data_IF_526517242481
#
_entry.id   IF_526517242481
#
_cell.length_a   1.000
_cell.length_b   1.000
_cell.length_c   1.000
_cell.angle_alpha   90.00
_cell.angle_beta   90.00
_cell.angle_gamma   90.00
#
_symmetry.space_group_name_H-M   'P 1'
#
loop_
_entity.id
_entity.type
_entity.pdbx_description
1 polymer ?
#
# COMPACT_ATOMS: atom_id res chain seq x y z
N UNK A 1 -10.01 -2.86 5.98
CA UNK A 1 -9.26 -1.72 4.69
C UNK A 1 -8.64 -2.99 3.92
N UNK A 2 -9.24 -2.81 2.60
CA UNK A 2 -8.37 -3.72 2.09
C UNK A 2 -7.69 -2.90 1.16
N UNK A 3 -6.28 -3.39 0.76
CA UNK A 3 -5.57 -3.00 -0.09
C UNK A 3 -5.00 -3.77 -1.43
N UNK A 4 -6.07 -3.70 -2.55
CA UNK A 4 -5.97 -4.43 -4.10
C UNK A 4 -5.14 -3.29 -4.34
N UNK A 5 -3.80 -3.82 -4.86
CA UNK A 5 -2.58 -2.74 -5.51
C UNK A 5 -2.82 -3.55 -7.05
N UNK A 6 -3.30 -2.54 -7.67
CA UNK A 6 -3.62 -3.12 -9.34
C UNK A 6 -2.91 -2.00 -10.42
N UNK A 7 -1.84 -2.52 -10.97
CA UNK A 7 -0.65 -2.20 -11.40
C UNK A 7 -0.99 -2.18 -13.26
N UNK A 8 -0.51 -0.87 -13.70
CA UNK A 8 -0.78 -0.81 -15.24
C UNK A 8 0.94 -0.17 -15.99
N UNK A 9 0.58 -0.94 -17.11
CA UNK A 9 2.06 -0.84 -17.67
C UNK A 9 1.73 0.36 -19.06
N UNK A 10 2.74 1.18 -19.42
CA UNK A 10 2.39 1.76 -20.53
C UNK A 10 3.47 1.97 -21.38
N UNK A 11 3.25 1.21 -23.00
CA UNK A 11 5.43 1.87 -23.62
C UNK A 11 4.72 2.61 -24.22
N UNK A 12 5.54 3.63 -24.34
CA UNK A 12 5.84 4.56 -25.54
C UNK A 12 6.39 5.04 -26.76
N UNK A 13 6.43 4.25 -27.53
CA UNK A 13 6.88 4.64 -28.81
C UNK A 13 6.59 6.05 -29.09
N UNK A 14 8.54 6.40 -29.54
CA UNK A 14 8.64 8.20 -30.21
C UNK A 14 8.77 7.85 -31.68
N UNK A 15 8.63 9.25 -32.09
CA UNK A 15 9.22 9.49 -33.07
C UNK A 15 8.45 11.03 -33.73
N UNK A 16 9.17 11.88 -34.50
CA UNK A 16 9.24 13.55 -34.39
C UNK A 16 8.20 14.13 -35.05
N UNK A 17 7.85 15.29 -34.98
CA UNK A 17 7.35 16.53 -36.03
C UNK A 17 7.45 17.69 -35.61
N UNK A 18 8.39 18.79 -36.41
CA UNK A 18 8.71 19.92 -35.86
C UNK A 18 7.43 20.47 -37.06
N UNK A 19 6.75 21.42 -36.13
CA UNK A 19 5.68 22.44 -36.85
C UNK A 19 5.95 23.85 -36.01
N UNK A 20 6.58 25.14 -36.27
CA UNK A 20 6.33 26.24 -35.90
C UNK A 20 5.16 26.81 -36.47
N UNK A 21 4.56 27.47 -35.67
CA UNK A 21 3.74 28.94 -35.93
C UNK A 21 3.96 29.85 -34.98
N UNK A 22 4.37 30.87 -34.94
CA UNK A 22 3.98 31.98 -34.49
C UNK A 22 2.49 32.64 -34.06
N UNK A 23 1.89 33.17 -32.80
CA UNK A 23 1.43 34.63 -32.74
C UNK A 23 1.63 35.28 -31.35
N UNK A 24 2.26 36.33 -31.62
CA UNK A 24 2.85 37.20 -30.32
C UNK A 24 1.25 37.91 -29.52
N UNK A 25 0.90 37.80 -28.20
CA UNK A 25 0.51 38.84 -27.69
C UNK A 25 1.43 39.55 -26.39
N UNK A 26 1.41 40.63 -26.20
CA UNK A 26 2.53 40.82 -25.06
C UNK A 26 1.79 41.43 -24.04
N UNK A 27 2.06 41.86 -22.67
CA UNK A 27 2.22 43.29 -21.67
C UNK A 27 3.29 42.72 -20.72
N UNK A 28 4.16 42.91 -20.83
CA UNK A 28 4.67 44.37 -19.86
C UNK A 28 4.80 44.48 -18.36
N UNK A 29 5.77 44.42 -17.61
CA UNK A 29 6.49 44.29 -16.78
C UNK A 29 6.43 45.80 -16.38
N UNK A 30 6.56 46.39 -14.39
CA UNK A 30 7.83 45.60 -14.24
C UNK A 30 8.38 45.78 -12.82
N UNK A 31 9.42 45.03 -12.48
CA UNK A 31 10.13 44.65 -11.28
C UNK A 31 11.20 46.04 -11.08
N UNK A 32 10.77 46.56 -9.73
CA UNK A 32 12.23 47.52 -10.11
C UNK A 32 13.04 46.79 -8.51
N UNK A 33 14.61 46.42 -8.77
CA UNK A 33 14.94 45.97 -7.51
C UNK A 33 16.58 47.35 -7.83
N UNK A 34 16.45 48.02 -6.52
CA UNK A 34 17.50 48.92 -6.16
C UNK A 34 17.96 48.90 -4.60
N UNK A 35 19.16 48.26 -3.94
CA UNK A 35 19.76 48.91 -3.07
C UNK A 35 21.25 49.97 -3.56
N UNK A 36 21.24 50.60 -2.92
CA UNK A 36 22.38 50.48 -2.53
C UNK A 36 22.86 51.37 -0.43
N UNK A 37 23.31 50.92 0.36
CA UNK A 37 24.41 51.24 1.61
C UNK A 37 24.56 52.72 1.90
N UNK A 38 25.30 53.19 2.79
CA UNK A 38 24.76 53.00 3.97
C UNK A 38 25.04 54.28 5.25
N UNK A 39 25.33 54.62 6.33
CA UNK A 39 26.07 55.11 7.48
C UNK A 39 25.05 56.51 8.03
N UNK A 40 24.43 56.45 9.36
CA UNK A 40 24.96 56.56 10.44
C UNK A 40 24.75 56.53 11.92
N UNK A 41 25.08 55.80 12.75
CA UNK A 41 24.92 56.44 14.24
C UNK A 41 23.63 56.98 14.85
N UNK A 42 23.08 56.45 16.19
CA UNK A 42 24.06 56.31 17.82
C UNK A 42 22.99 55.16 18.26
N UNK A 43 23.57 54.79 19.15
CA UNK A 43 22.85 54.27 20.26
C UNK A 43 23.14 52.95 20.96
N UNK A 44 24.17 52.41 21.84
CA UNK A 44 24.96 51.64 22.49
C UNK A 44 23.98 51.36 24.27
N UNK A 45 22.85 50.85 24.16
CA UNK A 45 23.19 49.91 25.67
C UNK A 45 22.99 48.48 25.61
N UNK A 46 23.87 48.24 25.95
CA UNK A 46 24.40 46.70 26.44
C UNK A 46 23.29 46.39 27.98
N UNK A 47 22.58 45.64 27.54
CA UNK A 47 21.99 44.58 29.22
C UNK A 47 21.99 43.11 28.81
N UNK A 48 22.72 42.70 29.32
CA UNK A 48 23.35 41.52 29.60
C UNK A 48 21.98 40.45 30.64
N UNK A 49 21.03 40.18 29.66
CA UNK A 49 19.92 39.30 30.64
C UNK A 49 20.36 37.90 30.55
N UNK A 50 21.03 37.68 32.40
CA UNK A 50 21.26 35.76 32.12
C UNK A 50 19.83 35.20 32.59
N UNK A 51 19.93 33.91 31.30
CA UNK A 51 18.66 33.15 31.76
C UNK A 51 18.44 32.66 33.00
N UNK A 52 17.18 32.64 33.00
CA UNK A 52 16.40 31.97 34.40
C UNK A 52 16.96 30.32 34.50
N UNK A 53 17.53 30.05 35.76
CA UNK A 53 18.09 28.90 35.94
C UNK A 53 16.61 27.39 35.52
N UNK A 54 17.06 26.29 35.25
CA UNK A 54 16.25 25.39 34.83
C UNK A 54 15.81 24.96 35.71
N UNK A 55 13.98 25.27 35.56
CA UNK A 55 13.23 24.99 36.50
C UNK A 55 13.17 23.52 37.01
N UNK A 56 13.52 22.96 37.96
CA UNK A 56 13.34 21.52 38.32
C UNK A 56 11.84 20.76 38.11
N UNK A 57 11.90 20.03 37.02
CA UNK A 57 10.53 19.55 37.08
C UNK A 57 10.85 17.82 37.61
N UNK A 58 10.11 17.87 38.67
CA UNK A 58 9.74 17.00 39.99
C UNK A 58 8.99 16.11 39.09
N UNK A 59 9.62 15.46 38.11
CA UNK A 59 8.30 14.47 37.68
C UNK A 59 7.89 13.60 39.18
N UNK A 60 6.81 13.90 39.82
CA UNK A 60 5.70 12.96 40.52
C UNK A 60 5.25 12.21 39.44
N UNK A 61 5.59 10.59 39.86
CA UNK A 61 5.79 9.37 39.13
C UNK A 61 4.11 9.39 40.34
N UNK A 62 3.01 9.88 38.91
CA UNK A 62 1.69 9.75 39.13
C UNK A 62 1.51 8.63 38.69
N UNK A 63 1.31 7.51 39.51
CA UNK A 63 0.34 5.89 38.94
C UNK A 63 -0.69 6.49 38.26
N UNK A 64 -0.80 6.33 36.88
CA UNK A 64 -1.96 6.11 36.15
C UNK A 64 -2.21 4.58 36.39
N UNK A 65 -3.18 3.77 36.14
CA UNK A 65 -4.10 2.84 35.98
C UNK A 65 -3.59 2.52 34.79
N UNK A 66 -2.86 1.16 34.88
CA UNK A 66 -2.69 0.42 33.54
C UNK A 66 -3.04 0.40 32.14
N UNK A 67 -2.67 1.10 31.39
CA UNK A 67 -3.34 1.30 29.83
C UNK A 67 -2.68 0.49 29.44
N UNK A 68 -3.87 -0.98 29.30
CA UNK A 68 -3.63 -2.20 28.32
C UNK A 68 -3.10 -1.31 26.63
N UNK A 69 -2.10 -1.30 26.36
CA UNK A 69 -1.57 -1.55 25.15
C UNK A 69 -2.36 -2.48 24.46
N UNK A 70 -2.58 -1.34 23.08
CA UNK A 70 -3.71 -2.37 22.07
C UNK A 70 -2.72 -3.61 21.32
N UNK A 71 -3.43 -4.82 20.90
CA UNK A 71 -2.48 -5.87 20.72
C UNK A 71 -2.09 -5.66 18.77
N UNK A 72 -1.13 -5.76 19.18
CA UNK A 72 -0.34 -5.99 17.71
C UNK A 72 0.02 -7.27 17.12
N UNK A 73 0.26 -7.51 15.54
CA UNK A 73 1.18 -8.44 15.33
C UNK A 73 2.56 -7.53 15.33
N UNK A 74 3.61 -8.03 15.55
CA UNK A 74 4.63 -7.37 15.22
C UNK A 74 5.93 -8.90 14.50
N UNK A 75 6.26 -8.45 13.52
CA UNK A 75 7.55 -8.94 12.74
C UNK A 75 8.39 -8.80 12.73
N UNK A 76 9.74 -9.67 13.53
CA UNK A 76 11.23 -9.77 13.11
C UNK A 76 11.62 -10.50 12.44
N UNK A 77 12.94 -10.12 11.79
CA UNK A 77 13.84 -10.67 11.08
C UNK A 77 15.11 -11.54 11.75
N UNK A 78 15.29 -12.45 12.09
CA UNK A 78 15.65 -13.36 13.28
C UNK A 78 16.46 -14.59 12.77
N UNK A 79 18.10 -14.24 13.13
CA UNK A 79 19.36 -15.08 11.82
C UNK A 79 18.75 -16.57 12.73
N UNK A 80 18.38 -17.83 12.40
CA UNK A 80 18.12 -19.10 12.94
C UNK A 80 18.56 -20.35 11.75
N UNK A 81 19.42 -21.23 12.19
CA UNK A 81 20.15 -22.01 11.51
C UNK A 81 19.49 -23.49 11.53
N UNK A 82 18.45 -23.83 12.56
CA UNK A 82 17.76 -24.94 12.69
C UNK A 82 16.78 -24.65 13.86
N UNK A 83 15.55 -26.24 13.91
CA UNK A 83 14.87 -26.04 14.38
C UNK A 83 15.36 -25.87 16.52
N UNK A 84 16.32 -26.27 16.10
CA UNK A 84 16.60 -25.97 18.13
C UNK A 84 16.58 -24.16 18.29
N UNK A 85 17.17 -23.61 16.78
CA UNK A 85 16.87 -22.21 17.16
C UNK A 85 15.48 -21.29 17.14
N UNK A 86 14.45 -22.09 16.92
CA UNK A 86 13.12 -22.08 16.62
C UNK A 86 12.14 -22.18 17.85
N UNK A 87 12.85 -23.42 18.71
CA UNK A 87 12.58 -23.87 19.92
C UNK A 87 13.12 -22.50 20.85
N UNK A 88 14.46 -21.91 21.11
CA UNK A 88 14.90 -21.12 21.84
C UNK A 88 14.67 -19.82 22.10
N UNK A 89 13.74 -19.41 20.42
CA UNK A 89 12.81 -18.44 20.09
C UNK A 89 11.78 -18.40 20.78
N UNK A 90 10.69 -19.00 20.08
CA UNK A 90 9.68 -19.27 20.95
C UNK A 90 9.40 -19.72 22.25
N UNK A 91 10.19 -20.62 23.37
CA UNK A 91 10.15 -20.47 24.65
C UNK A 91 10.68 -19.10 24.78
N UNK A 92 11.20 -18.02 24.57
CA UNK A 92 11.54 -17.30 25.14
C UNK A 92 10.73 -16.07 25.13
N UNK A 93 10.09 -15.66 23.95
CA UNK A 93 9.14 -15.19 23.94
C UNK A 93 7.97 -15.24 24.85
N UNK A 94 7.68 -16.61 25.16
CA UNK A 94 6.49 -17.01 25.72
C UNK A 94 6.33 -16.75 26.66
N UNK A 95 7.49 -16.26 27.24
CA UNK A 95 7.45 -15.80 29.05
C UNK A 95 7.27 -14.37 29.04
N UNK A 96 6.89 -13.77 27.99
CA UNK A 96 6.88 -12.25 28.12
C UNK A 96 5.20 -11.65 28.13
N UNK A 97 4.92 -11.29 29.69
CA UNK A 97 3.98 -11.43 29.57
C UNK A 97 3.69 -9.75 28.38
N UNK A 98 1.60 -10.12 28.21
CA UNK A 98 1.44 -9.24 27.03
C UNK A 98 1.57 -10.40 25.43
N UNK A 99 2.89 -11.12 25.68
CA UNK A 99 2.38 -11.97 23.97
C UNK A 99 1.72 -13.48 24.45
N UNK A 100 0.96 -13.07 23.54
CA UNK A 100 -0.52 -14.16 23.10
C UNK A 100 -0.02 -15.07 22.38
N UNK A 101 0.98 -14.86 21.37
CA UNK A 101 1.27 -16.08 20.11
C UNK A 101 2.29 -15.89 19.42
N UNK A 102 3.56 -16.55 19.20
CA UNK A 102 4.85 -16.63 19.22
C UNK A 102 4.63 -17.56 17.33
N UNK A 103 4.19 -17.03 16.25
CA UNK A 103 4.70 -17.89 14.56
C UNK A 103 5.97 -17.78 14.35
N UNK A 104 7.33 -18.98 13.75
CA UNK A 104 8.00 -18.72 13.65
C UNK A 104 8.24 -19.56 12.22
N UNK A 105 9.09 -18.73 11.26
CA UNK A 105 8.73 -19.47 9.77
C UNK A 105 10.29 -19.31 9.66
N UNK A 106 11.18 -20.74 9.85
CA UNK A 106 12.66 -20.85 9.75
C UNK A 106 13.38 -20.60 8.48
N UNK A 107 12.36 -21.20 7.58
CA UNK A 107 12.89 -20.96 5.78
C UNK A 107 12.57 -19.30 5.38
N UNK A 108 11.93 -18.58 6.26
CA UNK A 108 12.04 -17.23 6.05
C UNK A 108 13.05 -16.31 6.77
N UNK A 109 13.17 -16.42 8.03
CA UNK A 109 13.92 -16.24 8.95
C UNK A 109 12.77 -15.41 10.03
N UNK A 110 11.35 -15.47 9.95
CA UNK A 110 11.10 -14.79 10.25
C UNK A 110 10.08 -15.20 11.46
N UNK A 111 10.07 -14.10 12.76
CA UNK A 111 9.14 -14.44 13.72
C UNK A 111 8.46 -13.66 14.07
N UNK A 112 6.79 -14.02 14.11
CA UNK A 112 5.87 -12.91 14.24
C UNK A 112 4.98 -13.01 15.50
N UNK A 113 4.64 -12.14 16.12
CA UNK A 113 4.68 -12.55 17.67
C UNK A 113 3.09 -11.29 17.67
N UNK A 114 2.19 -12.06 18.48
CA UNK A 114 0.87 -10.95 18.20
C UNK A 114 0.90 -10.76 19.94
N UNK A 115 1.47 -9.62 20.32
CA UNK A 115 0.65 -8.97 21.61
C UNK A 115 0.52 -7.79 22.45
N UNK A 116 0.49 -7.25 22.95
CA UNK A 116 0.80 -5.56 23.77
C UNK A 116 2.05 -5.13 24.33
N UNK A 117 2.65 -6.15 24.33
CA UNK A 117 4.46 -6.15 24.54
C UNK A 117 5.03 -5.21 23.70
N UNK A 118 5.56 -4.02 24.16
CA UNK A 118 6.64 -3.11 23.55
C UNK A 118 7.69 -3.88 22.72
N UNK A 119 8.06 -3.12 21.39
CA UNK A 119 9.34 -3.61 20.63
C UNK A 119 10.28 -3.92 21.38
N UNK A 120 10.63 -2.69 22.52
CA UNK A 120 11.91 -3.03 22.91
C UNK A 120 12.15 -4.26 23.81
N UNK A 121 10.84 -4.81 24.17
CA UNK A 121 11.05 -5.89 25.35
C UNK A 121 11.35 -7.29 24.61
N UNK A 122 10.42 -7.05 23.28
CA UNK A 122 10.55 -8.24 22.23
C UNK A 122 11.79 -8.34 21.53
N UNK A 123 12.61 -7.53 21.34
CA UNK A 123 13.71 -7.33 20.33
C UNK A 123 15.12 -7.57 21.88
N UNK A 124 14.89 -7.30 23.14
CA UNK A 124 15.95 -7.91 23.84
C UNK A 124 15.44 -8.86 24.48
N UNK A 125 14.66 -9.42 24.08
CA UNK A 125 14.16 -10.75 24.73
C UNK A 125 14.67 -12.02 23.25
N UNK A 126 14.69 -11.35 22.07
CA UNK A 126 15.21 -12.21 21.24
C UNK A 126 16.57 -12.04 20.92
N UNK A 127 17.15 -10.99 21.56
CA UNK A 127 18.75 -10.28 21.59
C UNK A 127 18.79 -11.51 22.36
N UNK A 128 18.94 -11.74 23.67
CA UNK A 128 19.09 -12.87 24.46
C UNK A 128 19.33 -14.11 24.06
N UNK A 129 18.35 -14.93 22.95
CA UNK A 129 18.61 -16.04 22.65
C UNK A 129 20.34 -16.31 22.02
N UNK A 130 20.94 -14.97 21.60
CA UNK A 130 22.13 -14.80 20.94
C UNK A 130 21.99 -14.88 19.58
N UNK A 131 20.43 -14.40 18.87
CA UNK A 131 20.05 -13.69 17.82
C UNK A 131 20.35 -12.35 17.46
N UNK A 132 20.70 -11.72 16.32
CA UNK A 132 20.07 -10.67 15.88
C UNK A 132 18.78 -10.66 15.43
N UNK A 133 18.13 -9.67 15.74
CA UNK A 133 16.57 -9.45 15.53
C UNK A 133 16.73 -7.76 15.05
N UNK A 134 15.89 -8.22 13.68
CA UNK A 134 15.90 -6.84 12.83
C UNK A 134 13.99 -6.74 12.62
N UNK A 135 13.43 -5.30 13.50
CA UNK A 135 12.09 -5.36 13.17
C UNK A 135 11.82 -5.36 12.11
N UNK A 136 10.71 -5.80 11.45
CA UNK A 136 10.35 -5.29 9.70
C UNK A 136 9.21 -5.17 10.14
N UNK A 137 8.42 -5.05 10.80
CA UNK A 137 6.60 -4.14 10.93
C UNK A 137 6.07 -4.36 12.25
N UNK A 138 5.17 -3.80 11.95
CA UNK A 138 3.91 -3.77 13.67
C UNK A 138 2.54 -3.50 13.15
N UNK A 139 1.56 -3.81 12.94
CA UNK A 139 0.35 -4.15 12.80
C UNK A 139 -0.81 -4.24 13.29
N UNK A 140 -1.94 -4.09 13.09
CA UNK A 140 -3.17 -5.00 13.86
C UNK A 140 -3.15 -6.32 12.83
N UNK A 141 -3.67 -7.50 13.73
CA UNK A 141 -2.91 -8.86 13.22
C UNK A 141 -4.16 -9.07 11.96
N UNK A 142 -5.56 -8.10 12.34
CA UNK A 142 -6.43 -8.73 10.99
C UNK A 142 -5.74 -7.49 9.82
N UNK A 143 -4.84 -8.22 8.98
CA UNK A 143 -5.10 -8.28 6.85
C UNK A 143 -6.37 -8.34 6.75
N UNK A 144 -6.57 -7.61 5.61
CA UNK A 144 -8.08 -7.15 5.40
C UNK A 144 -7.73 -9.27 4.34
N UNK A 145 -9.39 -9.49 5.40
CA UNK A 145 -9.97 -10.92 4.90
C UNK A 145 -10.07 -11.02 3.65
N UNK A 146 -10.08 -10.12 2.44
CA UNK A 146 -10.09 -10.18 1.03
C UNK A 146 -9.02 -9.53 0.62
N UNK A 147 -7.42 -10.45 -0.09
CA UNK A 147 -6.57 -9.92 -1.04
C UNK A 147 -6.35 -10.37 -2.40
N UNK A 148 -5.74 -9.76 -2.78
CA UNK A 148 -5.26 -9.91 -4.23
C UNK A 148 -4.54 -9.04 -5.04
N UNK A 149 -4.18 -9.11 -6.47
CA UNK A 149 -3.42 -8.32 -7.19
C UNK A 149 -3.96 -8.57 -9.09
N UNK A 150 -4.22 -7.25 -8.92
CA UNK A 150 -5.40 -6.70 -10.81
C UNK A 150 -3.72 -6.60 -11.42
N UNK A 151 -3.54 -6.71 -12.29
CA UNK A 151 -2.43 -5.98 -13.44
C UNK A 151 -3.16 -5.64 -14.85
N UNK A 152 -3.26 -4.80 -14.80
CA UNK A 152 -3.56 -3.89 -16.24
C UNK A 152 -2.17 -3.54 -17.41
N UNK A 153 -2.40 -4.51 -18.70
CA UNK A 153 -1.42 -3.79 -19.52
C UNK A 153 -1.65 -3.53 -20.15
N UNK A 154 -1.94 -2.73 -21.00
CA UNK A 154 -2.39 -1.51 -22.40
C UNK A 154 -1.27 -2.27 -23.18
N UNK A 155 -2.49 -3.52 -24.76
CA UNK A 155 -1.70 -3.94 -25.68
C UNK A 155 -1.37 -3.14 -26.96
N UNK A 156 -2.39 -2.56 -26.82
CA UNK A 156 -2.81 -1.47 -27.89
C UNK A 156 -3.91 -0.34 -28.01
N UNK A 157 -3.69 0.45 -28.70
CA UNK A 157 -5.04 1.58 -28.33
C UNK A 157 -6.32 1.52 -28.13
N UNK A 158 -6.76 -0.34 -28.16
CA UNK A 158 -8.53 -0.63 -28.02
C UNK A 158 -8.62 -2.01 -26.79
N UNK A 159 -6.77 -2.47 -26.59
CA UNK A 159 -7.02 -3.57 -25.70
C UNK A 159 -5.92 -3.48 -24.45
N UNK A 160 -6.70 -3.71 -23.61
CA UNK A 160 -5.97 -4.08 -22.07
C UNK A 160 -5.96 -5.69 -21.82
N UNK A 161 -5.02 -6.30 -21.48
CA UNK A 161 -4.74 -7.48 -20.70
C UNK A 161 -5.32 -7.11 -19.37
N UNK A 162 -5.69 -8.17 -19.06
CA UNK A 162 -5.97 -7.96 -17.24
C UNK A 162 -5.68 -9.26 -16.68
N UNK A 163 -4.88 -9.40 -15.45
CA UNK A 163 -4.42 -10.21 -14.88
C UNK A 163 -4.75 -10.08 -13.16
N UNK A 164 -5.96 -11.12 -12.76
CA UNK A 164 -6.24 -10.86 -10.94
C UNK A 164 -5.36 -12.20 -10.47
N UNK A 165 -5.50 -12.35 -8.88
CA UNK A 165 -5.29 -13.37 -8.20
C UNK A 165 -5.93 -12.76 -7.06
N UNK A 166 -7.00 -13.38 -6.07
CA UNK A 166 -7.35 -13.07 -4.97
C UNK A 166 -6.89 -14.29 -4.37
N UNK A 167 -7.56 -14.37 -2.78
CA UNK A 167 -7.72 -15.03 -1.67
C UNK A 167 -8.35 -14.36 -0.74
N UNK A 168 -9.29 -15.67 -0.24
CA UNK A 168 -9.90 -14.56 1.05
C UNK A 168 -11.22 -14.67 0.66
N UNK A 169 -11.45 -15.19 -0.36
CA UNK A 169 -13.32 -14.78 -0.61
C UNK A 169 -14.21 -15.81 -0.38
N UNK A 170 -15.18 -15.69 -0.13
CA UNK A 170 -15.96 -17.03 -0.14
C UNK A 170 -16.10 -18.08 -1.58
N UNK A 171 -16.11 -18.96 -1.15
CA UNK A 171 -16.37 -20.07 -2.40
C UNK A 171 -17.46 -19.73 -3.11
N UNK A 172 -17.61 -19.95 -4.76
CA UNK A 172 -18.58 -19.30 -5.45
C UNK A 172 -18.46 -18.49 -6.25
N UNK A 173 -19.26 -17.71 -7.16
CA UNK A 173 -19.58 -16.56 -7.74
C UNK A 173 -19.72 -15.15 -6.71
N UNK A 174 -18.38 -14.61 -7.98
CA UNK A 174 -18.20 -13.12 -7.35
C UNK A 174 -18.07 -12.21 -8.41
N UNK A 175 -19.38 -11.54 -8.36
CA UNK A 175 -18.96 -10.34 -9.39
C UNK A 175 -17.86 -9.45 -9.34
N UNK A 176 -17.03 -8.29 -10.44
CA UNK A 176 -16.38 -7.61 -10.33
C UNK A 176 -16.55 -6.35 -11.31
N UNK A 177 -15.79 -5.09 -10.95
CA UNK A 177 -15.82 -4.29 -12.03
C UNK A 177 -14.64 -3.02 -11.68
N UNK A 178 -14.79 -2.68 -12.39
CA UNK A 178 -13.85 -0.76 -12.37
C UNK A 178 -15.26 0.05 -12.01
N UNK A 179 -14.96 1.04 -11.00
CA UNK A 179 -16.02 2.05 -10.69
C UNK A 179 -15.02 3.38 -10.88
N UNK A 180 -16.07 4.19 -11.02
CA UNK A 180 -15.60 5.41 -11.15
C UNK A 180 -14.38 6.42 -10.24
N UNK A 181 -14.69 6.08 -9.16
CA UNK A 181 -13.40 6.81 -8.02
C UNK A 181 -12.90 5.81 -7.54
N UNK A 182 -11.52 6.28 -7.11
CA UNK A 182 -10.98 5.44 -6.36
C UNK A 182 -11.01 6.17 -4.84
N UNK A 183 -12.47 6.30 -4.14
CA UNK A 183 -12.20 6.83 -2.65
C UNK A 183 -12.62 5.60 -1.99
N UNK A 184 -11.57 4.99 -1.34
CA UNK A 184 -12.08 4.02 -0.40
C UNK A 184 -12.12 4.84 1.17
N UNK A 185 -12.16 5.98 1.52
CA UNK A 185 -13.00 6.46 2.30
C UNK A 185 -14.07 5.75 3.56
N UNK A 186 -14.54 4.89 2.96
CA UNK A 186 -15.97 4.03 3.25
C UNK A 186 -15.88 2.80 2.26
N UNK A 187 -14.21 2.13 2.05
CA UNK A 187 -14.12 0.84 1.24
C UNK A 187 -15.25 0.99 -0.06
N UNK A 188 -15.79 0.18 -0.37
CA UNK A 188 -16.20 -0.11 -1.88
C UNK A 188 -16.99 0.65 -1.88
N UNK A 189 -17.64 1.05 -0.82
CA UNK A 189 -19.26 2.23 -1.08
C UNK A 189 -19.09 3.47 -1.35
N UNK A 190 -18.07 3.98 -1.38
CA UNK A 190 -17.38 5.06 -1.68
C UNK A 190 -16.98 5.44 -3.44
N UNK A 191 -16.74 3.99 -3.82
CA UNK A 191 -15.90 4.13 -5.13
C UNK A 191 -17.20 4.61 -6.46
N UNK A 192 -18.52 5.03 -6.36
CA UNK A 192 -18.86 5.54 -7.21
C UNK A 192 -19.87 4.24 -7.73
N UNK A 193 -20.62 4.70 -9.02
CA UNK A 193 -21.06 3.88 -10.09
C UNK A 193 -19.84 3.24 -11.22
N UNK A 194 -20.25 1.82 -11.37
CA UNK A 194 -19.27 1.23 -12.31
C UNK A 194 -18.98 2.29 -13.99
N UNK A 195 -17.56 2.26 -13.90
CA UNK A 195 -17.14 3.07 -14.93
C UNK A 195 -17.44 2.83 -16.04
N UNK A 196 -18.43 3.55 -17.10
CA UNK A 196 -18.58 3.89 -18.31
C UNK A 196 -18.58 5.51 -18.89
N UNK A 197 -16.86 5.41 -19.33
CA UNK A 197 -16.96 6.47 -20.10
C UNK A 197 -17.15 6.97 -21.19
N UNK A 198 -18.09 6.75 -22.14
CA UNK A 198 -19.15 6.64 -23.42
C UNK A 198 -20.71 6.65 -22.50
N UNK A 199 -21.72 7.34 -22.58
CA UNK A 199 -23.18 7.06 -22.28
C UNK A 199 -23.43 6.81 -23.60
N UNK A 200 -22.99 5.38 -24.06
CA UNK A 200 -23.82 5.07 -25.29
C UNK A 200 -24.81 4.30 -24.77
N UNK A 201 -25.86 4.67 -24.05
CA UNK A 201 -27.41 4.45 -24.04
C UNK A 201 -27.53 2.60 -24.56
N UNK A 202 -26.91 2.30 -25.74
CA UNK A 202 -27.09 1.37 -26.45
C UNK A 202 -26.21 0.19 -25.93
N UNK A 203 -24.92 0.95 -25.00
CA UNK A 203 -24.21 -0.77 -24.82
C UNK A 203 -24.80 -1.60 -23.66
N UNK A 204 -25.22 -2.50 -23.73
CA UNK A 204 -26.12 -3.74 -22.94
C UNK A 204 -25.42 -3.41 -20.71
N UNK A 205 -24.10 -3.31 -21.83
CA UNK A 205 -23.47 -3.44 -20.31
C UNK A 205 -21.96 -2.38 -19.84
N UNK A 206 -21.89 -1.58 -19.34
CA UNK A 206 -20.85 -0.97 -18.30
C UNK A 206 -19.64 -1.11 -19.12
N UNK A 207 -18.45 -0.38 -19.85
CA UNK A 207 -17.01 -0.44 -20.30
C UNK A 207 -16.35 -1.36 -18.68
N UNK A 208 -16.24 -0.99 -17.58
CA UNK A 208 -15.92 -1.08 -16.39
C UNK A 208 -16.53 -2.76 -16.11
N UNK A 209 -17.40 -3.36 -16.35
CA UNK A 209 -17.41 -4.65 -15.91
C UNK A 209 -16.90 -5.61 -16.44
N UNK A 210 -16.13 -6.28 -15.41
CA UNK A 210 -15.00 -7.44 -15.74
C UNK A 210 -15.82 -8.88 -15.72
N UNK A 211 -16.93 -9.09 -15.37
CA UNK A 211 -17.65 -10.43 -15.08
C UNK A 211 -17.99 -11.14 -14.19
N UNK A 212 -17.44 -11.96 -14.02
CA UNK A 212 -17.57 -13.17 -13.03
C UNK A 212 -16.29 -13.65 -12.47
N UNK A 213 -15.67 -13.83 -11.31
CA UNK A 213 -14.92 -14.61 -10.92
C UNK A 213 -15.06 -15.60 -10.03
N UNK A 214 -14.62 -17.02 -10.45
CA UNK A 214 -15.11 -18.22 -9.34
C UNK A 214 -14.30 -18.33 -8.81
N UNK A 215 -14.58 -18.05 -7.42
CA UNK A 215 -13.41 -18.60 -6.05
C UNK A 215 -13.85 -20.20 -5.66
N UNK A 216 -12.56 -21.01 -5.61
CA UNK A 216 -12.74 -22.45 -5.53
C UNK A 216 -13.27 -22.18 -3.80
N UNK A 217 -13.37 -23.84 -3.46
CA UNK A 217 -13.35 -24.41 -1.48
C UNK A 217 -12.28 -23.42 -0.75
N UNK A 218 -10.87 -22.86 -1.35
CA UNK A 218 -10.11 -22.63 -0.29
C UNK A 218 -10.11 -20.72 -0.50
N UNK A 219 -11.15 -20.42 -1.42
CA UNK A 219 -11.68 -19.16 -1.57
C UNK A 219 -10.64 -18.35 -2.47
N UNK A 220 -9.49 -19.06 -3.10
CA UNK A 220 -8.66 -18.15 -4.52
C UNK A 220 -9.84 -18.18 -5.84
N UNK A 221 -9.38 -16.96 -6.19
CA UNK A 221 -9.90 -16.83 -7.73
C UNK A 221 -8.87 -16.07 -8.54
N UNK A 222 -8.38 -16.64 -9.56
CA UNK A 222 -7.66 -16.26 -10.94
C UNK A 222 -8.31 -16.07 -12.03
N UNK A 223 -7.97 -14.97 -12.31
CA UNK A 223 -8.43 -14.60 -13.88
C UNK A 223 -7.41 -14.45 -14.65
N UNK A 224 -7.35 -14.79 -15.99
CA UNK A 224 -6.13 -13.87 -17.17
C UNK A 224 -7.24 -13.52 -18.15
N UNK A 225 -7.39 -12.50 -18.75
CA UNK A 225 -8.41 -12.44 -19.93
C UNK A 225 -7.78 -10.80 -20.38
N UNK A 226 -8.78 -10.44 -21.65
CA UNK A 226 -8.54 -9.33 -22.26
C UNK A 226 -9.40 -8.24 -22.56
N UNK A 227 -9.28 -7.17 -22.33
CA UNK A 227 -10.43 -5.99 -22.54
C UNK A 227 -10.30 -5.28 -23.38
N UNK A 228 -12.02 -5.19 -24.53
CA UNK A 228 -11.59 -4.17 -25.59
C UNK A 228 -12.05 -3.17 -25.01
N UNK A 229 -11.27 -1.68 -25.58
CA UNK A 229 -11.91 -0.62 -25.67
C UNK A 229 -11.97 0.22 -24.49
N UNK A 230 -10.81 -0.48 -23.88
CA UNK A 230 -10.70 -0.59 -22.61
C UNK A 230 -8.79 0.54 -22.44
N UNK A 231 -9.12 1.81 -21.83
CA UNK A 231 -7.46 2.27 -22.13
C UNK A 231 -7.33 2.43 -19.99
N UNK A 232 -6.04 1.85 -20.37
CA UNK A 232 -4.88 1.88 -19.24
C UNK A 232 -5.35 3.47 -18.47
N UNK A 233 -4.65 4.43 -19.53
CA UNK A 233 -4.72 5.83 -19.06
C UNK A 233 -5.61 6.38 -17.92
N UNK A 234 -6.62 6.02 -18.67
CA UNK A 234 -7.99 6.60 -18.17
C UNK A 234 -8.62 5.66 -16.64
N UNK A 235 -8.22 4.06 -16.52
CA UNK A 235 -8.14 4.35 -15.06
C UNK A 235 -7.81 4.25 -13.84
N UNK A 236 -6.66 5.58 -13.89
CA UNK A 236 -5.61 5.67 -12.97
C UNK A 236 -6.43 6.18 -12.01
N UNK A 237 -6.42 6.11 -10.81
CA UNK A 237 -6.65 6.98 -10.20
C UNK A 237 -8.15 6.12 -9.42
N UNK A 238 -8.88 5.34 -10.53
CA UNK A 238 -9.83 4.55 -10.46
C UNK A 238 -10.06 3.68 -9.62
N UNK A 239 -10.88 2.24 -8.89
CA UNK A 239 -11.09 1.94 -8.03
C UNK A 239 -11.58 0.23 -8.94
N UNK A 240 -10.50 -0.83 -8.71
CA UNK A 240 -11.22 -2.08 -9.13
C UNK A 240 -12.28 -2.44 -7.94
N UNK A 241 -13.17 -3.09 -8.11
CA UNK A 241 -13.99 -3.65 -7.20
C UNK A 241 -14.21 -4.83 -7.11
N UNK A 242 -14.73 -6.03 -6.15
CA UNK A 242 -15.15 -7.48 -6.05
C UNK A 242 -16.24 -7.31 -5.26
N UNK A 243 -17.65 -7.66 -5.55
CA UNK A 243 -18.96 -8.14 -5.10
C UNK A 243 -18.79 -9.28 -4.60
N UNK A 244 -20.42 -9.60 -3.01
CA UNK A 244 -19.84 -10.89 -2.61
C UNK A 244 -20.95 -11.81 -3.51
N UNK A 245 -21.65 -11.29 -5.02
CA UNK A 245 -22.76 -11.88 -5.57
C UNK A 245 -22.06 -11.72 -7.03
N UNK A 246 -22.39 -12.21 -8.28
CA UNK A 246 -22.52 -12.51 -9.22
C UNK A 246 -23.81 -10.87 -10.28
N UNK A 247 -24.94 -10.52 -9.20
CA UNK A 247 -25.23 -9.27 -9.35
C UNK A 247 -24.73 -8.26 -9.12
N UNK A 248 -24.23 -8.11 -8.47
CA UNK A 248 -23.42 -6.90 -8.27
C UNK A 248 -24.11 -5.55 -7.45
N UNK A 249 -25.50 -5.93 -7.41
CA UNK A 249 -26.44 -5.44 -6.65
C UNK A 249 -26.51 -4.79 -5.84
N UNK A 250 -25.32 -5.56 -4.95
CA UNK A 250 -24.82 -4.86 -3.06
C UNK A 250 -23.57 -4.02 -3.32
N UNK A 251 -23.49 -3.25 -2.40
CA UNK A 251 -21.97 -2.53 -2.49
C UNK A 251 -20.83 -3.79 -2.22
N UNK A 252 -19.72 -3.11 -3.09
CA UNK A 252 -18.35 -4.22 -3.01
C UNK A 252 -18.22 -4.69 -1.67
N UNK A 253 -17.67 -6.17 -1.90
CA UNK A 253 -16.77 -6.13 -0.11
C UNK A 253 -15.56 -5.99 -0.26
N UNK A 254 -15.37 -5.51 -1.09
CA UNK A 254 -13.57 -5.30 -1.20
C UNK A 254 -13.03 -4.17 -2.41
N UNK A 255 -12.41 -3.19 -2.56
CA UNK A 255 -12.21 -2.37 -3.32
C UNK A 255 -10.65 -1.74 -3.37
N UNK A 256 -10.22 -1.69 -4.45
CA UNK A 256 -9.43 -0.80 -4.31
C UNK A 256 -8.25 0.03 -5.69
N UNK A 257 -7.78 0.96 -5.44
CA UNK A 257 -7.65 2.04 -6.31
C UNK A 257 -6.38 1.67 -7.14
N UNK A 258 -6.45 1.56 -8.56
CA UNK A 258 -5.79 1.46 -9.70
C UNK A 258 -4.80 2.40 -9.92
N UNK A 259 -3.37 2.11 -9.52
CA UNK A 259 -2.02 2.93 -9.43
C UNK A 259 -1.34 2.53 -10.63
N UNK A 260 -0.73 3.50 -11.19
CA UNK A 260 0.46 3.52 -12.31
C UNK A 260 1.54 2.54 -11.10
N UNK A 261 1.82 1.70 -12.15
CA UNK A 261 3.67 0.93 -12.47
C UNK A 261 4.37 1.16 -13.21
N UNK A 262 5.34 0.89 -13.03
CA UNK A 262 6.75 0.68 -13.79
C UNK A 262 6.29 -0.06 -15.30
N UNK A 263 7.25 0.60 -16.51
CA UNK A 263 7.07 -0.34 -17.76
C UNK A 263 8.57 -1.39 -16.81
N UNK A 264 8.73 -2.07 -17.75
CA UNK A 264 9.77 -3.34 -18.25
C UNK A 264 11.10 -2.10 -17.71
N UNK A 265 12.09 -2.18 -17.24
CA UNK A 265 12.89 -1.19 -17.20
C UNK A 265 12.83 0.23 -16.96
N UNK A 266 11.48 0.22 -16.48
CA UNK A 266 11.47 1.70 -16.13
C UNK A 266 11.76 2.36 -14.67
N UNK A 267 11.69 1.33 -13.31
CA UNK A 267 11.69 1.33 -12.35
C UNK A 267 13.55 1.09 -11.95
N UNK A 268 14.84 1.97 -11.67
CA UNK A 268 15.77 1.93 -11.56
C UNK A 268 15.70 1.95 -9.91
N UNK A 269 14.87 2.09 -9.03
CA UNK A 269 15.05 2.20 -7.95
C UNK A 269 15.28 1.08 -6.68
N UNK A 270 16.61 1.39 -5.99
CA UNK A 270 17.16 0.37 -5.61
C UNK A 270 17.03 0.31 -4.44
N UNK A 271 16.43 1.38 -3.72
CA UNK A 271 15.96 1.75 -1.95
C UNK A 271 14.65 2.13 -1.60
N UNK A 272 13.62 1.08 -0.92
CA UNK A 272 12.40 1.79 -0.77
C UNK A 272 12.57 1.72 0.92
N UNK A 273 12.38 3.35 1.53
CA UNK A 273 12.48 3.38 3.26
C UNK A 273 11.11 2.58 3.42
N UNK A 274 10.26 1.88 3.45
CA UNK A 274 9.18 1.57 3.57
C UNK A 274 10.10 0.24 4.69
N UNK A 275 9.11 0.56 5.64
CA UNK A 275 9.44 -0.71 6.43
C UNK A 275 9.29 -2.13 6.18
N UNK A 276 8.79 -2.22 5.37
CA UNK A 276 9.20 -4.06 3.87
C UNK A 276 8.16 -5.02 4.68
N UNK A 277 7.08 -4.55 5.07
CA UNK A 277 5.79 -5.71 5.96
C UNK A 277 5.22 -6.16 4.08
N UNK A 278 5.76 -7.13 3.88
CA UNK A 278 5.07 -7.73 2.64
C UNK A 278 4.03 -8.20 3.10
N UNK A 279 2.40 -7.73 2.99
CA UNK A 279 1.55 -8.39 3.41
C UNK A 279 1.00 -9.34 2.27
N UNK A 280 1.48 -9.37 0.76
CA UNK A 280 1.39 -10.06 0.19
C UNK A 280 2.21 -9.70 -1.56
N UNK A 281 3.17 -11.29 -1.93
CA UNK A 281 3.63 -11.08 -3.13
C UNK A 281 3.46 -11.72 -3.89
N UNK A 282 3.00 -11.49 -5.14
CA UNK A 282 2.73 -12.05 -6.61
C UNK A 282 4.01 -12.67 -6.59
N UNK A 283 4.55 -14.05 -6.53
CA UNK A 283 4.92 -14.97 -6.91
C UNK A 283 4.71 -15.31 -8.52
N UNK A 284 6.22 -15.94 -8.76
CA UNK A 284 6.06 -16.53 -10.76
C UNK A 284 4.84 -18.16 -10.30
N UNK A 285 4.71 -18.59 -9.31
CA UNK A 285 3.86 -19.69 -9.36
C UNK A 285 2.27 -19.29 -9.45
N UNK A 286 2.10 -17.71 -9.23
CA UNK A 286 0.61 -17.15 -8.96
C UNK A 286 0.25 -17.16 -10.58
N UNK A 287 1.03 -17.07 -11.29
CA UNK A 287 0.67 -17.14 -12.96
C UNK A 287 1.08 -18.40 -13.46
N UNK A 288 0.01 -19.05 -13.65
CA UNK A 288 0.04 -20.48 -14.20
C UNK A 288 -0.48 -19.82 -15.58
N UNK A 289 0.22 -20.39 -16.45
CA UNK A 289 -0.71 -19.94 -18.24
C UNK A 289 -1.02 -21.42 -18.13
N UNK A 290 -2.37 -20.66 -18.56
CA UNK A 290 -3.55 -21.84 -18.75
C UNK A 290 -3.11 -22.20 -20.24
N UNK A 291 -2.56 -23.70 -19.84
CA UNK A 291 -2.66 -24.13 -21.19
C UNK A 291 -3.75 -24.26 -22.08
N UNK A 292 -3.93 -23.83 -23.06
CA UNK A 292 -4.82 -24.20 -24.57
C UNK A 292 -4.56 -24.80 -24.71
#
# INVERSE_FOLDING_TARGET
MAFLRSIATTAIATIPAALAFSSSSSSSFPRSSQSPNPQNRLGLVKTLATPPSALHMDHKLSSQPDAVLPELLTEFMVDMKCEGCVNAVKNKLNEINGVKNVEVDLSNQVVRILGSTPVKTMTEALEQTGRKARLIGQGVPEGPDIFGVVRLAQVNMELARIEANFSGLSPGKHGWSINEFGDLTRGAASTGKMFNPVNEENSKEPLGDLGTLEANEKGEAFYSGVKEKLRVADLIGRSVVVYATEDKSEHGITAAVIARSAGVGENYKKLCTCDGTTIWEATDTDFVTSKV
#
